data_IF_832506289386
#
_entry.id   IF_832506289386
#
_cell.length_a   1.000
_cell.length_b   1.000
_cell.length_c   1.000
_cell.angle_alpha   90.00
_cell.angle_beta   90.00
_cell.angle_gamma   90.00
#
_symmetry.space_group_name_H-M   'P 1'
#
loop_
_entity.id
_entity.type
_entity.pdbx_description
1 polymer ?
#
# COMPACT_ATOMS: atom_id res chain seq x y z
N UNK A 1 -20.38 0.88 14.38
CA UNK A 1 -20.16 2.33 14.24
C UNK A 1 -19.13 2.63 14.87
N UNK A 2 -18.53 3.60 14.74
CA UNK A 2 -17.57 4.56 15.55
C UNK A 2 -17.71 4.33 17.27
N UNK A 3 -16.75 4.29 17.87
CA UNK A 3 -16.82 4.84 19.34
C UNK A 3 -17.74 6.02 19.54
N UNK A 4 -18.04 6.44 20.96
CA UNK A 4 -19.00 7.72 21.42
C UNK A 4 -17.69 8.41 22.13
N UNK A 5 -16.34 8.27 22.11
CA UNK A 5 -15.63 8.91 22.48
C UNK A 5 -14.49 8.43 21.76
N UNK A 6 -14.07 8.88 20.27
CA UNK A 6 -12.50 7.74 19.51
C UNK A 6 -12.10 8.47 20.50
N UNK A 7 -10.45 7.90 20.20
CA UNK A 7 -8.90 7.71 20.71
C UNK A 7 -8.43 8.83 19.57
N UNK A 8 -7.65 9.69 19.62
CA UNK A 8 -6.85 10.20 18.28
C UNK A 8 -5.38 10.39 18.34
N UNK A 9 -4.58 9.63 16.94
CA UNK A 9 -3.39 9.49 17.46
C UNK A 9 -2.79 11.02 17.14
N UNK A 10 -2.32 11.22 17.90
CA UNK A 10 -1.65 12.59 18.37
C UNK A 10 -0.30 12.01 17.58
N UNK A 11 0.41 12.44 16.58
CA UNK A 11 1.99 12.44 16.26
C UNK A 11 2.50 11.19 15.57
N UNK A 12 1.28 10.93 14.51
CA UNK A 12 1.79 9.38 13.99
C UNK A 12 2.74 8.71 13.47
N UNK A 13 3.43 7.67 14.22
CA UNK A 13 4.93 7.28 13.68
C UNK A 13 4.64 6.28 12.45
N UNK A 14 3.41 5.29 12.60
CA UNK A 14 3.27 4.02 11.73
C UNK A 14 4.03 3.26 12.28
N UNK A 15 3.62 3.25 13.65
CA UNK A 15 4.23 1.20 14.30
C UNK A 15 2.54 0.66 14.60
N UNK A 16 2.75 -0.41 13.53
CA UNK A 16 1.63 -1.27 13.20
C UNK A 16 1.78 -2.65 14.46
N UNK A 17 0.69 -3.13 15.19
CA UNK A 17 0.63 -4.24 15.37
C UNK A 17 -0.50 -4.94 15.05
N UNK A 18 -0.44 -6.45 14.76
CA UNK A 18 -1.50 -7.70 14.44
C UNK A 18 -1.49 -8.24 15.84
N UNK A 19 -1.87 -8.73 16.93
CA UNK A 19 -1.91 -9.41 17.89
C UNK A 19 -2.58 -10.75 17.83
N UNK A 20 -2.75 -12.03 17.64
CA UNK A 20 -3.62 -12.94 17.73
C UNK A 20 -4.87 -12.88 17.14
N UNK A 21 -5.04 -12.12 15.06
CA UNK A 21 -6.24 -11.88 14.65
C UNK A 21 -6.44 -13.74 14.20
N UNK A 22 -7.71 -13.45 14.24
CA UNK A 22 -8.44 -14.36 13.30
C UNK A 22 -9.94 -13.53 12.96
N UNK A 23 -9.94 -14.22 11.29
CA UNK A 23 -11.23 -13.54 10.81
C UNK A 23 -11.81 -14.31 9.70
N UNK A 24 -12.97 -14.12 9.15
CA UNK A 24 -13.77 -14.88 8.11
C UNK A 24 -14.85 -14.01 7.92
N UNK A 25 -14.71 -14.06 6.55
CA UNK A 25 -15.90 -13.60 5.69
C UNK A 25 -16.96 -13.92 5.65
N UNK A 26 -17.34 -15.40 6.14
CA UNK A 26 -18.15 -16.38 6.25
C UNK A 26 -18.10 -17.07 7.44
N UNK A 27 -18.87 -17.33 8.59
CA UNK A 27 -18.31 -17.81 10.07
C UNK A 27 -17.89 -19.32 9.86
N UNK A 28 -18.64 -20.03 8.54
CA UNK A 28 -18.20 -21.24 8.09
C UNK A 28 -17.20 -21.47 7.01
N UNK A 29 -16.43 -20.28 7.05
CA UNK A 29 -15.39 -20.63 6.15
C UNK A 29 -14.30 -19.19 6.78
N UNK A 30 -13.39 -20.14 7.77
CA UNK A 30 -12.34 -19.11 8.56
C UNK A 30 -11.20 -18.83 7.56
N UNK A 31 -10.74 -17.50 7.34
CA UNK A 31 -9.78 -16.99 6.24
C UNK A 31 -8.57 -16.60 6.86
N UNK A 32 -8.23 -15.93 8.17
CA UNK A 32 -6.82 -15.69 8.83
C UNK A 32 -7.35 -16.68 10.05
N UNK A 33 -5.93 -16.74 10.69
CA UNK A 33 -6.39 -17.96 11.49
C UNK A 33 -4.35 -16.94 12.73
N UNK A 34 -4.31 -16.67 13.84
CA UNK A 34 -3.83 -16.09 14.57
C UNK A 34 -2.80 -15.50 13.61
N UNK A 35 -3.21 -14.53 13.25
CA UNK A 35 -2.03 -13.51 12.46
C UNK A 35 -1.14 -12.85 13.29
N UNK A 36 0.22 -13.05 13.97
CA UNK A 36 0.53 -11.83 14.81
C UNK A 36 1.80 -11.19 14.13
N UNK A 37 2.23 -9.86 14.08
CA UNK A 37 3.56 -9.58 13.65
C UNK A 37 3.21 -8.20 13.91
N UNK A 38 4.44 -7.23 14.14
CA UNK A 38 4.92 -6.11 14.45
C UNK A 38 5.66 -5.79 13.36
N UNK A 39 5.41 -4.03 13.25
CA UNK A 39 5.81 -3.37 12.22
C UNK A 39 6.52 -2.15 12.49
N UNK A 40 7.74 -1.80 12.96
CA UNK A 40 8.28 -0.55 13.66
C UNK A 40 7.81 0.31 12.33
N UNK A 41 7.97 1.61 13.18
CA UNK A 41 8.08 2.87 12.66
C UNK A 41 8.73 3.02 11.26
N UNK A 42 8.66 3.45 10.11
CA UNK A 42 9.78 3.48 8.86
C UNK A 42 9.78 1.55 8.39
N UNK A 43 9.44 0.89 9.26
CA UNK A 43 9.85 -0.48 8.40
C UNK A 43 9.07 -1.00 7.43
N UNK A 44 9.55 -1.53 6.47
CA UNK A 44 9.13 -1.81 4.91
C UNK A 44 8.43 -3.74 5.37
N UNK A 45 7.66 -3.98 5.17
CA UNK A 45 7.35 -5.82 5.24
C UNK A 45 6.32 -5.51 3.55
N UNK A 46 7.11 -7.01 3.09
CA UNK A 46 6.39 -7.48 2.18
C UNK A 46 5.28 -8.22 2.20
N UNK A 47 4.47 -8.46 2.14
CA UNK A 47 3.52 -9.76 2.22
C UNK A 47 3.41 -10.84 0.82
N UNK A 48 3.73 -11.83 0.90
CA UNK A 48 3.99 -12.84 -0.21
C UNK A 48 3.62 -14.04 -0.11
N UNK A 49 2.84 -14.91 -0.97
CA UNK A 49 1.92 -16.08 -0.88
C UNK A 49 0.93 -16.39 -2.01
N UNK A 50 0.64 -17.32 -2.23
CA UNK A 50 -0.25 -17.65 -2.68
C UNK A 50 -1.43 -17.03 -3.37
N UNK A 51 -2.79 -16.84 -4.55
CA UNK A 51 -3.74 -15.81 -4.57
C UNK A 51 -4.91 -16.53 -3.45
N UNK A 52 -5.42 -15.64 -2.80
CA UNK A 52 -6.63 -16.12 -2.03
C UNK A 52 -6.05 -16.34 -0.43
N UNK A 53 -4.24 -16.37 -0.48
CA UNK A 53 -4.07 -16.73 1.09
C UNK A 53 -4.23 -15.73 2.44
N UNK A 54 -4.92 -14.49 2.30
CA UNK A 54 -5.53 -13.43 2.70
C UNK A 54 -5.01 -11.86 2.88
N UNK A 55 -3.84 -12.16 1.74
CA UNK A 55 -3.27 -10.70 1.87
C UNK A 55 -3.72 -9.27 1.97
N UNK A 56 -4.92 -9.44 0.97
CA UNK A 56 -5.71 -8.47 0.66
C UNK A 56 -6.92 -8.03 1.89
N UNK A 57 -7.38 -8.94 2.32
CA UNK A 57 -8.10 -9.20 3.90
C UNK A 57 -7.00 -8.50 5.16
N UNK A 58 -5.84 -8.69 4.82
CA UNK A 58 -5.49 -7.76 6.03
C UNK A 58 -5.00 -6.39 5.75
N UNK A 59 -4.94 -5.87 4.64
CA UNK A 59 -5.16 -4.72 4.62
C UNK A 59 -6.53 -3.95 4.43
N UNK A 60 -7.61 -5.06 4.60
CA UNK A 60 -9.23 -4.36 4.57
C UNK A 60 -9.35 -4.29 6.19
N UNK A 61 -8.38 -5.47 7.26
CA UNK A 61 -8.84 -5.07 8.48
C UNK A 61 -8.34 -3.65 9.20
N UNK A 62 -7.30 -3.88 8.69
CA UNK A 62 -6.05 -2.66 9.10
C UNK A 62 -7.15 -1.36 8.93
N UNK A 63 -7.70 -1.04 7.79
CA UNK A 63 -8.36 0.06 7.31
C UNK A 63 -9.67 -0.50 7.98
N UNK A 64 -10.31 -0.73 8.51
CA UNK A 64 -11.54 -1.48 9.42
C UNK A 64 -12.62 -1.31 8.29
N UNK A 65 -12.42 -1.94 7.43
CA UNK A 65 -13.64 -2.38 6.58
C UNK A 65 -14.17 -3.52 7.22
N UNK A 66 -13.92 -3.58 7.72
CA UNK A 66 -14.39 -5.17 8.50
C UNK A 66 -13.65 -5.07 9.91
N UNK A 67 -14.59 -5.85 11.21
CA UNK A 67 -14.02 -5.59 12.55
C UNK A 67 -12.96 -7.47 12.72
N UNK A 68 -12.38 -7.47 13.19
CA UNK A 68 -11.21 -8.99 13.71
C UNK A 68 -12.67 -10.12 14.65
N UNK A 69 -12.41 -11.33 14.15
CA UNK A 69 -13.87 -11.55 15.26
C UNK A 69 -12.66 -12.35 16.46
N UNK A 70 -11.45 -12.30 16.33
CA UNK A 70 -10.99 -12.42 17.53
C UNK A 70 -9.50 -11.70 17.47
N UNK A 71 -8.59 -11.33 18.74
CA UNK A 71 -7.47 -10.18 18.58
C UNK A 71 -7.64 -9.30 18.58
N UNK A 72 -6.48 -8.36 18.30
CA UNK A 72 -6.47 -6.72 17.94
C UNK A 72 -5.79 -6.20 17.10
N UNK A 73 -5.78 -5.27 16.41
CA UNK A 73 -4.90 -4.49 15.41
C UNK A 73 -5.03 -3.19 16.12
N UNK A 74 -3.47 -2.71 15.99
CA UNK A 74 -3.22 -1.34 16.93
C UNK A 74 -2.38 -0.56 16.00
N UNK A 75 -2.89 0.64 15.57
CA UNK A 75 -1.48 1.85 14.93
C UNK A 75 -0.98 2.54 16.14
N UNK A 76 0.29 2.68 16.21
CA UNK A 76 0.96 3.57 17.50
C UNK A 76 0.59 3.48 18.66
N UNK A 77 0.14 2.47 18.85
CA UNK A 77 -0.27 1.66 20.31
C UNK A 77 -1.77 1.83 20.43
N UNK A 78 -2.37 2.38 19.61
CA UNK A 78 -4.05 2.59 19.56
C UNK A 78 -4.61 1.41 18.88
N UNK A 79 -5.81 0.87 19.39
CA UNK A 79 -6.59 -0.32 19.06
C UNK A 79 -7.05 0.65 17.95
N UNK A 80 -7.47 -0.19 16.57
CA UNK A 80 -7.95 0.49 15.45
C UNK A 80 -9.57 0.74 15.95
N UNK A 81 -10.20 -0.43 16.54
CA UNK A 81 -11.55 -0.15 16.97
C UNK A 81 -12.06 0.82 17.93
N UNK A 82 -11.00 1.85 18.70
CA UNK A 82 -10.77 2.83 19.76
C UNK A 82 -10.92 3.99 18.97
N UNK A 83 -10.24 4.06 17.37
CA UNK A 83 -10.27 4.89 16.88
C UNK A 83 -11.26 5.95 15.66
N UNK A 84 -12.38 6.68 14.89
CA UNK A 84 -12.67 7.21 14.42
C UNK A 84 -12.76 6.18 13.18
N UNK A 85 -13.37 6.06 12.35
CA UNK A 85 -12.57 4.97 10.79
C UNK A 85 -12.00 6.26 9.83
N UNK A 86 -12.93 7.56 10.27
CA UNK A 86 -12.28 8.72 9.23
C UNK A 86 -10.58 9.05 9.61
N UNK A 87 -10.84 9.15 11.08
CA UNK A 87 -8.80 9.37 11.73
C UNK A 87 -8.39 8.32 11.25
N UNK A 88 -8.09 7.11 11.91
CA UNK A 88 -7.44 6.01 11.18
C UNK A 88 -7.16 6.04 9.74
N UNK A 89 -8.32 6.06 8.54
CA UNK A 89 -8.02 6.06 7.28
C UNK A 89 -6.90 6.89 7.00
N UNK A 90 -7.29 8.00 7.43
CA UNK A 90 -6.42 9.59 7.56
C UNK A 90 -4.63 8.94 7.58
N UNK A 91 -4.81 8.27 8.30
CA UNK A 91 -2.82 7.87 8.78
C UNK A 91 -2.34 7.24 7.59
N UNK A 92 -2.92 6.91 6.51
CA UNK A 92 -3.10 5.73 5.60
C UNK A 92 -2.80 6.36 4.14
N UNK A 93 -1.95 6.07 3.35
CA UNK A 93 -1.90 5.88 2.22
C UNK A 93 -2.00 5.51 1.34
N UNK A 94 -2.90 5.00 0.23
CA UNK A 94 -3.05 3.69 -0.51
C UNK A 94 -2.57 3.60 -1.96
N UNK A 95 -2.11 3.10 -2.52
CA UNK A 95 -1.53 2.80 -4.07
C UNK A 95 -2.06 0.92 -4.35
N UNK A 96 -3.27 0.93 -5.09
CA UNK A 96 -3.86 -0.66 -5.17
C UNK A 96 -3.84 -0.59 -6.70
N UNK A 97 -3.96 -2.03 -7.09
CA UNK A 97 -3.46 -2.04 -8.47
C UNK A 97 -4.49 -1.75 -9.77
N UNK A 98 -5.40 -1.57 -8.87
CA UNK A 98 -6.81 -0.58 -10.05
C UNK A 98 -6.44 0.96 -9.32
N UNK A 99 -5.96 1.54 -10.23
CA UNK A 99 -5.95 3.04 -9.98
C UNK A 99 -6.76 3.62 -10.62
N UNK A 100 -7.45 4.45 -9.18
CA UNK A 100 -8.37 5.37 -9.28
C UNK A 100 -8.17 6.77 -9.60
N UNK A 101 -8.78 7.32 -10.81
CA UNK A 101 -8.85 8.81 -10.82
C UNK A 101 -10.49 8.88 -10.89
N UNK A 102 -10.95 10.16 -10.54
CA UNK A 102 -12.29 10.66 -10.57
C UNK A 102 -12.35 11.88 -11.78
N UNK A 103 -13.33 12.21 -12.73
CA UNK A 103 -13.36 13.10 -13.32
C UNK A 103 -13.11 14.39 -13.17
N UNK A 104 -11.98 14.82 -13.26
CA UNK A 104 -12.08 15.94 -12.79
C UNK A 104 -10.02 16.74 -13.39
N UNK A 105 -9.83 17.97 -13.26
CA UNK A 105 -8.50 17.92 -13.36
C UNK A 105 -7.11 17.35 -12.73
N UNK A 106 -6.20 17.18 -13.59
CA UNK A 106 -5.01 16.39 -12.89
C UNK A 106 -4.88 16.89 -11.44
N UNK A 107 -4.65 18.37 -11.66
CA UNK A 107 -4.56 18.87 -9.93
C UNK A 107 -5.34 18.49 -8.89
N UNK A 108 -6.82 18.73 -9.61
CA UNK A 108 -8.04 17.83 -8.34
C UNK A 108 -7.59 16.70 -7.87
N UNK A 109 -7.03 15.97 -9.23
CA UNK A 109 -6.82 14.39 -9.16
C UNK A 109 -6.08 13.99 -7.61
N UNK A 110 -4.43 15.17 -7.88
CA UNK A 110 -3.19 15.28 -7.43
C UNK A 110 -3.66 15.54 -5.70
N UNK A 111 -4.38 16.86 -5.54
CA UNK A 111 -4.87 17.24 -4.28
C UNK A 111 -5.97 16.79 -3.84
N UNK A 112 -6.68 15.03 -4.21
CA UNK A 112 -7.54 14.78 -3.64
C UNK A 112 -7.35 14.35 -1.57
N UNK A 113 -8.16 14.50 -1.35
CA UNK A 113 -7.96 14.76 0.44
C UNK A 113 -6.96 15.62 0.88
N UNK A 114 -6.20 17.00 0.08
CA UNK A 114 -5.48 18.35 0.94
C UNK A 114 -6.38 19.02 0.28
N UNK A 115 -7.58 19.78 0.53
CA UNK A 115 -8.21 20.87 -0.09
C UNK A 115 -7.83 22.15 0.03
N UNK A 116 -6.71 22.09 1.08
CA UNK A 116 -5.45 23.37 1.31
C UNK A 116 -4.60 23.44 0.78
N UNK A 117 -4.05 22.28 -0.67
CA UNK A 117 -2.92 22.46 -1.05
C UNK A 117 -2.58 23.33 -1.74
N UNK A 118 -1.62 24.19 -1.92
CA UNK A 118 -1.11 25.22 -2.80
C UNK A 118 -0.75 24.54 -3.93
N UNK A 119 -0.45 25.17 -5.18
CA UNK A 119 -0.09 24.82 -6.18
C UNK A 119 1.09 24.52 -6.31
N UNK A 120 1.90 24.84 -5.57
CA UNK A 120 3.25 24.86 -5.34
C UNK A 120 3.68 23.47 -4.75
N UNK A 121 2.74 22.55 -3.45
CA UNK A 121 2.88 21.50 -3.14
C UNK A 121 2.34 20.52 -4.30
N UNK A 122 1.27 20.57 -5.13
CA UNK A 122 0.96 19.83 -6.51
C UNK A 122 1.77 19.30 -7.01
N UNK A 123 2.51 20.70 -7.68
CA UNK A 123 3.47 20.46 -8.23
C UNK A 123 5.05 19.64 -8.00
N UNK A 124 5.04 19.96 -6.49
CA UNK A 124 6.37 19.56 -6.15
C UNK A 124 6.15 18.20 -5.54
N UNK A 125 4.95 16.88 -5.26
CA UNK A 125 4.25 16.22 -5.38
C UNK A 125 4.71 15.45 -6.44
N UNK A 126 4.06 15.87 -7.95
CA UNK A 126 4.08 15.41 -9.13
C UNK A 126 5.54 15.19 -9.68
N UNK A 127 6.48 16.16 -9.18
CA UNK A 127 8.05 16.22 -9.12
C UNK A 127 8.59 15.14 -9.15
N UNK A 128 8.30 14.66 -7.35
CA UNK A 128 8.98 13.48 -6.76
C UNK A 128 8.22 11.82 -7.11
N UNK A 129 7.09 12.37 -7.89
CA UNK A 129 6.21 11.11 -8.25
C UNK A 129 6.77 10.95 -10.16
N UNK A 130 7.21 11.76 -10.62
CA UNK A 130 7.80 12.09 -11.97
C UNK A 130 6.78 11.94 -12.73
N UNK A 131 5.62 12.65 -12.07
CA UNK A 131 4.36 13.13 -12.66
C UNK A 131 4.74 14.47 -13.68
N UNK A 132 5.30 15.00 -13.07
CA UNK A 132 5.29 16.57 -13.95
C UNK A 132 5.48 16.53 -14.91
N UNK A 133 6.42 15.46 -15.47
CA UNK A 133 7.59 15.75 -16.98
C UNK A 133 6.07 15.25 -18.32
N UNK A 134 5.40 14.69 -17.74
CA UNK A 134 4.23 14.39 -18.52
C UNK A 134 3.23 15.11 -18.69
N UNK A 135 2.94 15.67 -17.45
CA UNK A 135 1.64 16.72 -17.10
C UNK A 135 1.66 17.87 -18.00
N UNK A 136 3.19 18.29 -17.96
CA UNK A 136 3.01 19.57 -18.68
C UNK A 136 3.17 19.82 -19.91
N UNK A 137 3.24 18.62 -20.98
CA UNK A 137 3.37 18.35 -22.08
C UNK A 137 2.16 17.92 -22.68
N UNK A 138 0.97 18.08 -21.87
CA UNK A 138 -0.20 17.82 -22.06
C UNK A 138 -0.87 19.27 -22.19
N UNK A 139 -1.84 19.63 -23.12
CA UNK A 139 -2.14 20.88 -23.91
C UNK A 139 -2.62 22.05 -23.20
N UNK A 140 -3.52 21.46 -21.76
CA UNK A 140 -3.82 22.13 -20.40
C UNK A 140 -3.13 21.96 -19.06
N UNK A 141 -1.96 21.50 -19.17
CA UNK A 141 -0.82 20.92 -18.01
C UNK A 141 -1.20 20.23 -16.97
N UNK A 142 -1.79 20.97 -15.65
CA UNK A 142 -2.35 20.69 -14.69
C UNK A 142 -3.66 20.78 -14.76
N UNK A 143 -4.42 21.75 -15.56
CA UNK A 143 -6.01 22.36 -15.86
C UNK A 143 -6.74 20.63 -17.10
N UNK A 144 -5.51 20.14 -17.02
CA UNK A 144 -5.96 18.78 -18.28
C UNK A 144 -6.99 17.67 -17.57
N UNK A 145 -8.76 18.14 -18.15
CA UNK A 145 -9.58 17.38 -17.49
C UNK A 145 -9.19 16.00 -18.13
N UNK A 146 -9.20 14.92 -17.10
CA UNK A 146 -9.47 13.29 -17.07
C UNK A 146 -10.82 13.19 -16.76
N UNK A 147 -11.19 12.05 -17.85
CA UNK A 147 -11.80 11.36 -17.77
C UNK A 147 -11.79 10.05 -16.26
N UNK A 148 -13.12 9.64 -16.25
CA UNK A 148 -13.37 8.76 -15.22
C UNK A 148 -12.08 7.63 -15.92
N UNK A 149 -11.52 6.65 -15.10
CA UNK A 149 -10.44 5.59 -15.10
C UNK A 149 -9.08 6.54 -15.93
N UNK A 150 -9.05 7.82 -15.97
CA UNK A 150 -7.83 8.45 -16.56
C UNK A 150 -7.54 8.53 -18.26
N UNK A 151 -8.78 8.19 -18.39
CA UNK A 151 -9.07 8.74 -20.58
C UNK A 151 -7.82 8.32 -21.25
N UNK A 152 -7.40 9.13 -21.65
CA UNK A 152 -6.16 8.97 -22.96
C UNK A 152 -4.60 8.91 -21.90
N UNK A 153 -4.81 8.47 -20.38
CA UNK A 153 -3.50 8.51 -19.89
C UNK A 153 -3.13 6.86 -19.86
N UNK A 154 -1.83 6.63 -19.98
CA UNK A 154 -1.40 5.41 -20.07
C UNK A 154 -1.62 4.80 -18.49
N UNK A 155 -1.43 3.71 -18.29
CA UNK A 155 -1.73 3.04 -16.85
C UNK A 155 -0.05 3.68 -16.38
N UNK A 156 0.57 3.53 -16.62
CA UNK A 156 1.99 3.94 -16.03
C UNK A 156 1.87 5.27 -15.69
N UNK A 157 1.12 6.11 -16.26
CA UNK A 157 0.87 7.81 -15.82
C UNK A 157 -0.49 7.85 -14.89
N UNK A 158 -1.20 7.19 -14.91
CA UNK A 158 -2.55 6.79 -14.21
C UNK A 158 -1.59 6.55 -12.49
N UNK A 159 -0.99 5.84 -12.73
CA UNK A 159 0.09 5.11 -11.89
C UNK A 159 0.97 6.48 -10.81
N UNK A 160 1.61 7.24 -11.46
CA UNK A 160 2.36 8.33 -11.18
C UNK A 160 1.13 9.69 -10.43
N UNK A 161 -0.01 9.36 -11.10
CA UNK A 161 -0.91 10.28 -10.52
C UNK A 161 -1.33 9.57 -8.85
N UNK A 162 -1.65 9.02 -9.28
CA UNK A 162 -1.97 8.60 -7.89
C UNK A 162 -0.74 8.18 -6.50
N UNK A 163 0.56 8.13 -6.99
CA UNK A 163 1.61 8.19 -6.31
C UNK A 163 1.82 9.51 -5.79
N UNK A 164 1.55 10.77 -6.90
CA UNK A 164 1.61 11.88 -6.45
C UNK A 164 0.76 12.44 -5.49
N UNK A 165 -0.28 12.10 -5.27
CA UNK A 165 -1.75 12.06 -4.35
C UNK A 165 -1.09 11.36 -2.97
N UNK A 166 -0.82 10.72 -3.18
CA UNK A 166 -0.25 9.79 -1.39
C UNK A 166 0.80 10.86 -1.09
N UNK A 167 1.69 11.01 -2.21
CA UNK A 167 3.36 11.80 -1.38
C UNK A 167 2.07 13.43 -1.14
N UNK A 168 1.37 13.73 -1.44
CA UNK A 168 0.63 15.10 -1.35
C UNK A 168 0.22 14.98 -0.13
N UNK A 169 -0.53 13.60 0.35
CA UNK A 169 -1.01 13.65 1.73
C UNK A 169 0.00 13.17 2.85
N UNK A 170 1.45 12.83 2.53
CA UNK A 170 2.35 12.46 3.43
C UNK A 170 1.58 11.45 4.56
N UNK A 171 1.32 10.41 4.63
CA UNK A 171 1.10 10.05 5.53
C UNK A 171 1.55 9.19 6.26
N UNK A 172 1.17 8.42 7.30
CA UNK A 172 2.57 7.74 8.06
C UNK A 172 2.72 6.42 7.59
N UNK A 173 1.35 5.83 7.27
CA UNK A 173 1.85 3.90 6.82
C UNK A 173 0.78 3.96 5.03
N UNK A 174 1.74 3.49 4.67
CA UNK A 174 1.38 2.88 2.96
C UNK A 174 1.13 2.06 3.01
N UNK A 175 0.00 1.33 2.05
CA UNK A 175 -0.47 0.20 1.69
C UNK A 175 -0.39 0.03 0.39
N UNK A 176 0.73 -0.48 -0.08
CA UNK A 176 0.92 -0.61 -1.53
C UNK A 176 0.37 -2.13 -2.03
N UNK A 177 -0.08 -2.51 -3.16
CA UNK A 177 -0.58 -3.43 -4.19
C UNK A 177 0.25 -3.34 -5.21
N UNK A 178 1.24 -4.08 -5.82
CA UNK A 178 2.10 -3.84 -6.78
C UNK A 178 1.99 -4.82 -7.63
N UNK A 179 0.60 -4.90 -8.50
CA UNK A 179 -0.24 -5.41 -10.03
C UNK A 179 0.44 -4.63 -10.52
N UNK A 180 1.44 -5.25 -11.45
CA UNK A 180 1.69 -4.49 -12.79
C UNK A 180 1.63 -5.43 -13.80
N UNK A 181 0.34 -4.72 -14.49
CA UNK A 181 0.06 -5.21 -15.89
C UNK A 181 0.13 -4.21 -17.12
N UNK A 182 1.20 -4.44 -18.10
CA UNK A 182 0.97 -3.79 -19.35
C UNK A 182 1.72 -2.20 -19.44
N UNK A 183 2.41 -2.06 -18.42
CA UNK A 183 3.46 -0.77 -18.57
C UNK A 183 5.03 -0.89 -18.98
N UNK A 184 4.74 -0.09 -19.92
CA UNK A 184 6.58 -0.03 -20.81
C UNK A 184 7.47 0.19 -20.00
N UNK A 185 8.76 -0.50 -20.26
CA UNK A 185 9.89 -0.52 -19.59
C UNK A 185 10.47 0.80 -18.90
N UNK A 186 10.07 2.01 -19.95
CA UNK A 186 10.76 3.01 -19.18
C UNK A 186 9.98 3.95 -18.13
N UNK A 187 8.36 3.20 -18.05
CA UNK A 187 8.10 4.12 -17.68
C UNK A 187 7.48 3.16 -15.98
N UNK A 188 7.76 1.91 -16.09
CA UNK A 188 7.84 1.23 -15.60
C UNK A 188 9.19 1.37 -14.38
N UNK A 189 10.57 1.63 -14.77
CA UNK A 189 11.37 2.46 -14.01
C UNK A 189 10.88 3.61 -13.31
N UNK A 190 10.18 4.57 -14.35
CA UNK A 190 10.17 6.02 -12.88
C UNK A 190 9.05 5.35 -12.06
N UNK A 191 7.59 4.95 -12.47
CA UNK A 191 7.16 4.07 -11.16
C UNK A 191 7.95 3.56 -10.04
N UNK A 192 8.96 2.80 -10.14
CA UNK A 192 9.36 2.08 -9.51
C UNK A 192 10.23 3.32 -8.73
N UNK A 193 10.78 3.86 -9.06
CA UNK A 193 11.56 4.89 -8.25
C UNK A 193 10.74 5.87 -7.64
N UNK A 194 9.35 6.29 -7.90
CA UNK A 194 8.45 6.48 -7.23
C UNK A 194 8.01 6.26 -6.00
N UNK A 195 7.49 4.77 -6.65
CA UNK A 195 7.06 3.84 -5.26
C UNK A 195 8.44 3.98 -4.20
N UNK A 196 10.05 3.56 -4.31
CA UNK A 196 10.86 3.53 -3.42
C UNK A 196 11.36 5.02 -2.90
N UNK A 197 10.49 6.64 -3.35
CA UNK A 197 11.00 7.77 -3.19
C UNK A 197 10.12 7.46 -1.82
N UNK A 198 8.20 7.40 -2.09
CA UNK A 198 7.42 7.13 -1.27
C UNK A 198 7.56 6.56 -0.08
N UNK A 199 7.97 5.16 -0.29
CA UNK A 199 8.40 4.64 1.04
C UNK A 199 9.95 4.73 1.76
N UNK A 200 9.96 6.06 1.65
CA UNK A 200 11.59 6.52 2.31
C UNK A 200 10.77 7.18 3.56
N UNK A 201 11.32 6.35 4.81
CA UNK A 201 11.05 6.90 6.37
C UNK A 201 9.64 6.66 6.72
N UNK A 202 8.72 6.07 5.63
CA UNK A 202 7.46 5.55 6.07
C UNK A 202 6.88 3.93 6.48
N UNK A 203 6.47 3.59 7.39
CA UNK A 203 6.29 2.11 7.01
C UNK A 203 5.25 1.74 6.32
N UNK A 204 5.81 0.96 5.26
CA UNK A 204 5.05 0.03 4.25
C UNK A 204 4.63 -1.40 4.53
N UNK A 205 3.20 -1.04 3.94
CA UNK A 205 3.05 -3.22 4.20
C UNK A 205 2.25 -2.87 2.37
N UNK A 206 3.64 -3.73 1.61
CA UNK A 206 3.82 -4.39 0.20
C UNK A 206 2.97 -5.59 0.03
N UNK A 207 2.07 -5.93 -0.83
CA UNK A 207 1.94 -7.05 -0.91
C UNK A 207 2.60 -7.03 -2.65
N UNK A 208 3.72 -7.60 -2.68
CA UNK A 208 4.75 -7.82 -3.34
C UNK A 208 4.39 -9.22 -4.39
N UNK A 209 4.23 -8.37 -5.77
CA UNK A 209 4.45 -8.89 -6.78
C UNK A 209 5.96 -8.94 -7.53
N UNK A 210 6.42 -7.82 -7.08
CA UNK A 210 7.96 -7.52 -8.27
C UNK A 210 9.14 -8.18 -6.89
N UNK A 211 9.92 -8.46 -7.73
CA UNK A 211 11.49 -9.25 -7.06
C UNK A 211 12.28 -8.35 -6.34
N UNK A 212 12.37 -7.29 -7.05
CA UNK A 212 13.26 -6.01 -6.17
C UNK A 212 12.34 -5.44 -5.08
N UNK A 213 11.15 -5.84 -4.67
CA UNK A 213 10.43 -4.77 -3.62
C UNK A 213 10.52 -6.24 -2.28
N UNK A 214 10.29 -7.59 -2.83
CA UNK A 214 10.58 -8.78 -1.74
C UNK A 214 11.65 -8.67 -1.72
N UNK A 215 13.16 -8.20 -2.12
CA UNK A 215 14.37 -8.29 -2.18
C UNK A 215 15.11 -7.46 -0.80
N UNK A 216 14.21 -5.90 -0.98
CA UNK A 216 14.25 -4.65 -0.65
C UNK A 216 13.73 -4.40 0.84
N UNK A 217 12.86 -5.42 1.38
CA UNK A 217 12.08 -5.58 2.14
C UNK A 217 12.70 -5.98 3.98
N UNK A 218 12.44 -4.89 4.82
CA UNK A 218 13.11 -5.32 6.18
C UNK A 218 12.44 -6.70 6.75
N UNK A 219 11.94 -7.00 6.16
CA UNK A 219 10.81 -8.46 6.61
C UNK A 219 9.85 -9.14 5.85
N UNK A 220 9.50 -10.00 5.34
CA UNK A 220 8.85 -10.47 4.40
C UNK A 220 8.09 -11.57 5.47
N UNK A 221 6.85 -11.37 5.09
CA UNK A 221 5.62 -12.57 5.94
C UNK A 221 4.89 -13.66 4.25
N UNK A 222 5.35 -14.43 5.03
CA UNK A 222 5.00 -15.60 3.68
C UNK A 222 3.77 -16.00 4.43
N UNK A 223 2.48 -15.84 3.69
CA UNK A 223 1.65 -15.91 3.49
C UNK A 223 0.97 -17.70 3.29
N UNK A 224 0.51 -18.48 3.66
CA UNK A 224 -0.36 -19.80 3.19
C UNK A 224 -1.32 -20.09 3.89
N UNK A 225 -2.51 -20.52 3.18
CA UNK A 225 -3.93 -20.33 3.88
C UNK A 225 -4.31 -19.98 5.07
N UNK A 226 -4.52 -18.78 4.92
CA UNK A 226 -5.14 -17.73 6.18
C UNK A 226 -3.84 -17.33 7.28
N UNK A 227 -2.23 -17.98 7.07
CA UNK A 227 -1.31 -18.10 8.51
C UNK A 227 -0.26 -17.45 8.04
N UNK A 228 0.42 -16.85 8.67
CA UNK A 228 2.33 -16.77 8.45
C UNK A 228 2.93 -18.14 8.71
N UNK A 229 3.55 -18.75 7.66
CA UNK A 229 3.80 -19.62 7.70
C UNK A 229 5.58 -19.45 7.88
N UNK A 230 5.92 -18.41 7.42
CA UNK A 230 7.85 -17.95 7.80
C UNK A 230 7.68 -16.49 7.10
N UNK A 231 8.53 -15.85 8.05
CA UNK A 231 9.61 -14.28 8.19
C UNK A 231 10.82 -13.94 8.47
N UNK A 232 11.52 -13.13 8.07
CA UNK A 232 12.30 -12.80 7.81
C UNK A 232 12.86 -11.96 6.55
N UNK A 233 14.24 -11.92 6.43
CA UNK A 233 14.67 -11.22 5.29
C UNK A 233 14.94 -11.89 4.07
N UNK A 234 15.31 -11.68 3.03
CA UNK A 234 15.20 -12.53 2.01
C UNK A 234 16.04 -13.50 1.77
N UNK A 235 17.58 -12.92 2.38
CA UNK A 235 18.70 -13.90 2.37
C UNK A 235 18.28 -15.12 3.36
N UNK A 236 17.65 -14.33 5.07
CA UNK A 236 17.22 -15.79 5.37
C UNK A 236 16.26 -16.54 5.32
N UNK A 237 15.42 -16.12 4.23
CA UNK A 237 14.30 -17.10 4.13
C UNK A 237 14.44 -17.97 3.11
N UNK A 238 15.82 -17.61 1.96
CA UNK A 238 16.04 -18.40 1.29
C UNK A 238 17.33 -19.43 1.35
N UNK A 239 17.85 -18.98 2.59
CA UNK A 239 18.90 -19.87 3.37
C UNK A 239 17.97 -21.19 4.04
N UNK A 240 17.00 -20.90 4.46
CA UNK A 240 16.10 -21.20 5.36
C UNK A 240 15.60 -22.63 4.21
N UNK A 241 16.00 -22.37 2.83
CA UNK A 241 15.14 -23.58 1.54
C UNK A 241 13.50 -23.79 2.15
N UNK A 242 12.87 -23.04 2.55
CA UNK A 242 11.54 -23.24 2.78
C UNK A 242 10.72 -22.96 1.76
N UNK A 243 9.04 -22.31 1.94
CA UNK A 243 8.16 -22.49 1.14
C UNK A 243 8.50 -21.20 0.59
N UNK A 244 9.25 -20.07 1.35
CA UNK A 244 9.36 -18.59 0.45
C UNK A 244 10.53 -19.32 -0.61
N UNK A 245 11.53 -19.79 -0.27
CA UNK A 245 12.59 -20.36 -1.61
C UNK A 245 12.05 -20.98 -2.87
N UNK A 246 11.31 -21.91 -2.70
CA UNK A 246 10.34 -22.58 -3.55
C UNK A 246 9.28 -21.61 -4.52
N UNK A 247 8.85 -20.62 -3.56
CA UNK A 247 8.30 -19.87 -4.46
C UNK A 247 8.52 -18.50 -5.29
N UNK A 248 9.79 -18.83 -4.44
CA UNK A 248 11.27 -17.45 -5.03
C UNK A 248 11.50 -17.56 -6.25
N UNK A 249 11.56 -19.12 -6.13
CA UNK A 249 12.16 -20.07 -7.78
C UNK A 249 11.41 -20.00 -8.78
N UNK A 250 10.07 -20.70 -8.35
CA UNK A 250 8.60 -20.76 -9.09
C UNK A 250 8.58 -19.08 -9.79
N UNK A 251 8.00 -18.45 -9.46
CA UNK A 251 7.65 -16.91 -9.31
C UNK A 251 8.38 -15.48 -9.97
N UNK A 252 10.22 -15.80 -9.51
CA UNK A 252 10.71 -14.59 -9.88
C UNK A 252 11.47 -15.44 -10.64
N UNK A 253 12.61 -16.41 -10.47
CA UNK A 253 13.32 -17.49 -11.58
C UNK A 253 12.75 -17.97 -13.17
N UNK A 254 11.43 -18.45 -12.85
CA UNK A 254 11.15 -19.85 -13.78
C UNK A 254 10.89 -18.99 -15.26
N UNK A 255 11.02 -17.39 -15.20
CA UNK A 255 10.72 -16.35 -16.13
C UNK A 255 12.06 -16.54 -16.65
N UNK A 256 13.11 -17.28 -16.89
CA UNK A 256 14.09 -17.31 -18.17
C UNK A 256 14.12 -18.02 -19.13
#
# INVERSE_FOLDING_TARGET
>A
PDPVSPEVVEDPRGELDFSHVDFSYDPDHPLLHDITFHAAPGQRLALVGPTGCGKTTLINLLLRFYDVDAGTISVDGHDTKALARDDLRSLFGMVLQDTWLFRGTIRENISYGVPDATDGDVIDAAKRAHAHKFIVQLPKGYDTVIGEEGGSLSAGQRQLLCIARVMLTDPAVLLLDEATSSIDTRTELQVQDAFDRMMEGRTSLVVAHRLSTVRNADCILVMRDGNIIERGTHEELIEAGGFYANLYESQFEGSR
#
